data_IF_972771304554
#
_entry.id   IF_972771304554
#
_cell.length_a   1.000
_cell.length_b   1.000
_cell.length_c   1.000
_cell.angle_alpha   90.00
_cell.angle_beta   90.00
_cell.angle_gamma   90.00
#
_symmetry.space_group_name_H-M   'P 1'
#
loop_
_entity.id
_entity.type
_entity.pdbx_description
1 polymer ?
#
# COMPACT_ATOMS: atom_id res chain seq x y z
N UNK A 1 -21.53 -15.41 -13.40
CA UNK A 1 -20.21 -15.69 -13.09
C UNK A 1 -19.44 -15.34 -12.06
N UNK A 2 -18.89 -16.24 -11.19
CA UNK A 2 -18.71 -16.05 -9.67
C UNK A 2 -17.46 -15.57 -9.83
N UNK A 3 -16.47 -14.61 -9.77
CA UNK A 3 -15.14 -14.32 -9.65
C UNK A 3 -14.62 -15.18 -8.29
N UNK A 4 -13.84 -16.08 -8.29
CA UNK A 4 -13.61 -16.22 -6.67
C UNK A 4 -12.61 -15.28 -6.38
N UNK A 5 -13.11 -14.76 -4.98
CA UNK A 5 -12.68 -14.26 -4.02
C UNK A 5 -11.16 -14.18 -3.95
N UNK A 6 -10.30 -13.44 -4.61
CA UNK A 6 -9.02 -13.60 -4.34
C UNK A 6 -8.53 -13.42 -3.06
N UNK A 7 -8.92 -14.27 -1.94
CA UNK A 7 -8.97 -14.31 -0.80
C UNK A 7 -7.02 -14.26 -0.22
N UNK A 8 -6.96 -12.62 0.09
CA UNK A 8 -5.55 -12.60 0.66
C UNK A 8 -4.94 -13.77 1.34
N UNK A 9 -4.01 -14.52 0.82
CA UNK A 9 -3.13 -15.45 1.81
C UNK A 9 -3.06 -14.72 2.92
N UNK A 10 -3.42 -15.25 3.69
CA UNK A 10 -4.37 -15.79 5.39
C UNK A 10 -3.23 -13.96 6.05
N UNK A 11 -3.85 -13.04 6.80
CA UNK A 11 -3.00 -11.85 7.16
C UNK A 11 -1.96 -10.90 6.86
N UNK A 12 -2.73 -10.67 5.45
CA UNK A 12 -1.89 -9.27 4.75
C UNK A 12 -2.68 -8.12 5.48
N UNK A 13 -1.94 -7.62 6.54
CA UNK A 13 -1.42 -6.18 6.69
C UNK A 13 -0.95 -5.75 5.57
N UNK A 14 -1.16 -4.44 5.91
CA UNK A 14 -0.41 -3.29 4.88
C UNK A 14 1.02 -3.39 5.84
N UNK A 15 2.12 -3.75 4.70
CA UNK A 15 3.42 -3.67 4.83
C UNK A 15 4.12 -1.63 4.56
N UNK A 16 4.60 -1.47 5.50
CA UNK A 16 4.37 -0.16 5.31
C UNK A 16 6.23 0.15 6.40
N UNK A 17 7.04 0.35 5.55
CA UNK A 17 8.65 0.28 5.75
C UNK A 17 9.25 1.21 5.11
N UNK A 18 10.28 2.68 5.84
CA UNK A 18 10.56 3.31 5.69
C UNK A 18 10.16 4.76 5.99
N UNK A 19 10.19 5.81 4.81
CA UNK A 19 9.17 6.93 5.38
C UNK A 19 8.70 7.24 4.27
N UNK A 20 6.99 6.88 4.57
CA UNK A 20 5.99 6.92 3.88
C UNK A 20 5.47 7.74 5.16
N UNK A 21 4.56 8.69 4.12
CA UNK A 21 3.38 9.56 4.82
C UNK A 21 2.11 8.90 4.24
N UNK A 22 1.00 8.96 5.02
CA UNK A 22 -0.03 8.58 4.49
C UNK A 22 -1.02 9.96 4.76
N UNK A 23 -2.06 9.97 3.88
CA UNK A 23 -2.36 11.66 4.20
C UNK A 23 -4.31 10.49 4.61
N UNK A 24 -4.73 11.13 5.68
CA UNK A 24 -6.08 10.49 6.73
C UNK A 24 -7.15 10.18 5.53
N UNK A 25 -7.59 10.90 4.67
CA UNK A 25 -8.43 11.18 3.53
C UNK A 25 -7.95 10.16 2.35
N UNK A 26 -6.83 9.40 2.43
CA UNK A 26 -6.12 8.27 1.21
C UNK A 26 -6.67 7.24 1.83
N UNK A 27 -7.17 6.13 1.25
CA UNK A 27 -7.79 4.61 1.15
C UNK A 27 -6.79 3.47 0.65
N UNK A 28 -5.83 2.95 1.67
CA UNK A 28 -5.09 2.18 1.38
C UNK A 28 -5.57 0.74 2.05
N UNK A 29 -5.75 -0.10 0.56
CA UNK A 29 -6.45 -1.60 0.91
C UNK A 29 -5.43 -2.39 1.60
N UNK A 30 -6.35 -3.67 2.01
CA UNK A 30 -5.17 -4.25 2.97
C UNK A 30 -4.80 -5.32 2.06
N UNK A 31 -3.33 -5.37 2.26
CA UNK A 31 -2.56 -6.65 1.11
C UNK A 31 -1.85 -5.03 0.19
N UNK A 32 -1.51 -4.00 0.68
CA UNK A 32 -1.09 -3.19 0.38
C UNK A 32 0.50 -2.85 0.72
N UNK A 33 1.55 -3.09 -0.09
CA UNK A 33 2.76 -3.01 0.80
C UNK A 33 3.66 -1.24 0.02
N UNK A 34 3.76 -0.64 1.19
CA UNK A 34 4.46 0.65 0.95
C UNK A 34 6.11 0.60 1.44
N UNK A 35 6.93 0.77 0.29
CA UNK A 35 8.51 0.22 0.82
C UNK A 35 9.29 1.54 0.63
N UNK A 36 9.82 2.53 1.13
CA UNK A 36 10.96 3.75 1.24
C UNK A 36 12.49 3.12 1.54
N UNK A 37 13.28 3.25 0.76
CA UNK A 37 14.36 2.80 1.04
C UNK A 37 15.25 3.87 1.56
N UNK A 38 16.48 3.76 2.01
CA UNK A 38 17.15 5.03 3.20
C UNK A 38 16.75 5.85 1.67
N UNK A 39 17.19 7.27 2.15
CA UNK A 39 17.24 8.44 1.35
C UNK A 39 15.91 8.54 0.43
N UNK A 40 14.86 7.94 0.44
CA UNK A 40 13.66 7.38 -0.13
C UNK A 40 12.36 8.12 0.24
N UNK A 41 11.42 8.43 -0.60
CA UNK A 41 10.19 8.78 0.10
C UNK A 41 9.12 8.57 -0.98
N UNK A 42 7.77 7.56 0.49
CA UNK A 42 6.68 8.01 -0.32
C UNK A 42 5.33 8.76 0.39
N UNK A 43 4.88 9.55 0.08
CA UNK A 43 3.74 10.54 -0.07
C UNK A 43 2.25 10.04 -0.48
N UNK A 44 1.59 9.29 0.01
CA UNK A 44 -0.19 9.11 -0.52
C UNK A 44 -0.59 10.47 -0.01
N UNK A 45 -1.08 11.21 -1.38
CA UNK A 45 -1.58 12.25 -1.16
C UNK A 45 -2.87 12.11 -0.78
N UNK A 46 -3.86 13.64 -0.23
CA UNK A 46 -5.12 13.19 -0.24
C UNK A 46 -6.18 12.85 -1.29
N UNK A 47 -7.01 12.27 -0.80
CA UNK A 47 -8.75 11.47 -1.52
C UNK A 47 -7.82 10.11 -2.97
N UNK A 48 -6.24 10.50 -2.65
CA UNK A 48 -5.39 9.42 -2.82
C UNK A 48 -6.18 7.83 -2.72
N UNK A 49 -6.55 6.60 -3.88
CA UNK A 49 -7.43 5.30 -3.53
C UNK A 49 -5.81 4.06 -3.74
N UNK A 50 -5.57 3.69 -2.92
CA UNK A 50 -4.73 2.60 -3.41
C UNK A 50 -4.86 0.94 -3.30
N UNK A 51 -5.10 0.30 -4.60
CA UNK A 51 -6.09 -1.24 -4.95
C UNK A 51 -5.26 -2.34 -4.10
N UNK A 52 -5.98 -2.82 -3.79
CA UNK A 52 -5.13 -4.82 -2.91
C UNK A 52 -4.04 -4.84 -4.02
N UNK A 53 -3.40 -5.32 -3.36
CA UNK A 53 -2.01 -6.36 -3.75
C UNK A 53 -1.32 -4.83 -4.88
N UNK A 54 -1.50 -3.76 -4.37
CA UNK A 54 -0.58 -3.00 -5.18
C UNK A 54 1.07 -2.90 -4.17
N UNK A 55 2.35 -2.95 -4.64
CA UNK A 55 3.12 -3.03 -3.93
C UNK A 55 4.02 -1.17 -4.42
N UNK A 56 4.49 -0.33 -3.57
CA UNK A 56 4.84 0.61 -4.34
C UNK A 56 6.39 0.90 -3.13
N UNK A 57 7.14 0.69 -4.25
CA UNK A 57 8.73 0.71 -3.64
C UNK A 57 9.73 1.44 -4.29
N UNK A 58 9.64 2.59 -3.37
CA UNK A 58 10.76 3.62 -4.30
C UNK A 58 12.29 3.82 -3.41
N UNK A 59 13.30 3.60 -4.14
CA UNK A 59 14.86 3.57 -4.37
C UNK A 59 15.64 4.85 -4.96
N UNK A 60 16.39 5.33 -4.54
CA UNK A 60 16.68 6.54 -4.74
C UNK A 60 18.34 6.74 -5.09
#
# INVERSE_FOLDING_TARGET
>A
MAVMPWQPLHNQKSCIDGEVSIDPSAVVAPGVALIANPESRIAIAAGACIGMGVVLHADG
#
